data_IF_178860669112
#
_entry.id   IF_178860669112
#
_cell.length_a   1.000
_cell.length_b   1.000
_cell.length_c   1.000
_cell.angle_alpha   90.00
_cell.angle_beta   90.00
_cell.angle_gamma   90.00
#
_symmetry.space_group_name_H-M   'P 1'
#
loop_
_entity.id
_entity.type
_entity.pdbx_description
1 polymer ?
#
# COMPACT_ATOMS: atom_id res chain seq x y z
N UNK A 1 0.11 -14.30 5.69
CA UNK A 1 -0.21 -14.68 4.41
C UNK A 1 0.13 -13.97 3.54
N UNK A 2 0.83 -14.80 2.24
CA UNK A 2 0.50 -14.32 0.78
C UNK A 2 0.56 -15.22 -0.13
N UNK A 3 -0.57 -14.86 -1.27
CA UNK A 3 -0.92 -15.69 -2.07
C UNK A 3 -1.21 -15.33 -3.43
N UNK A 4 -0.39 -16.46 -4.68
CA UNK A 4 -0.51 -15.73 -5.89
C UNK A 4 -1.84 -16.13 -6.36
N UNK A 5 -2.60 -15.52 -7.24
CA UNK A 5 -3.53 -15.99 -8.35
C UNK A 5 -3.54 -15.84 -9.50
N UNK A 6 -3.75 -17.03 -10.42
CA UNK A 6 -2.70 -16.97 -11.40
C UNK A 6 -4.03 -16.86 -12.73
N UNK A 7 -5.07 -16.62 -12.50
CA UNK A 7 -6.51 -16.99 -13.43
C UNK A 7 -6.49 -15.24 -13.75
N UNK A 8 -6.61 -14.86 -14.73
CA UNK A 8 -6.43 -13.31 -15.48
C UNK A 8 -5.56 -12.65 -15.12
N UNK A 9 -5.34 -11.23 -14.45
CA UNK A 9 -3.88 -10.85 -13.91
C UNK A 9 -3.54 -11.12 -12.99
N UNK A 10 -2.04 -11.19 -13.03
CA UNK A 10 -1.27 -11.90 -11.73
C UNK A 10 -1.59 -10.87 -10.68
N UNK A 11 -1.82 -11.13 -9.38
CA UNK A 11 -1.81 -10.47 -8.28
C UNK A 11 -1.29 -11.29 -7.02
N UNK A 12 -1.14 -10.40 -6.03
CA UNK A 12 -0.54 -10.91 -4.40
C UNK A 12 -1.42 -10.44 -3.57
N UNK A 13 -1.78 -11.39 -2.80
CA UNK A 13 -2.83 -11.14 -1.57
C UNK A 13 -2.69 -11.21 -0.47
N UNK A 14 -2.65 -10.34 0.61
CA UNK A 14 -2.48 -10.54 1.62
C UNK A 14 -3.48 -10.76 2.80
N UNK A 15 -3.69 -12.06 3.18
CA UNK A 15 -5.62 -12.09 4.12
C UNK A 15 -4.53 -12.25 5.77
N UNK A 16 -5.25 -12.01 6.84
CA UNK A 16 -4.76 -13.20 7.78
C UNK A 16 -6.04 -13.60 7.83
N UNK A 17 -6.22 -14.71 8.60
CA UNK A 17 -7.43 -15.38 8.55
C UNK A 17 -8.43 -15.37 7.44
N UNK A 18 -9.41 -14.40 7.26
CA UNK A 18 -10.47 -14.73 6.35
C UNK A 18 -10.61 -13.21 6.15
N UNK A 19 -9.73 -12.50 6.88
CA UNK A 19 -9.44 -11.06 6.30
C UNK A 19 -8.62 -10.50 5.37
N UNK A 20 -9.29 -10.19 4.12
CA UNK A 20 -8.19 -9.09 3.10
C UNK A 20 -7.65 -8.31 3.67
N UNK A 21 -5.90 -7.90 3.35
CA UNK A 21 -5.48 -6.86 3.65
C UNK A 21 -4.58 -6.15 2.81
N UNK A 22 -5.13 -6.55 1.49
CA UNK A 22 -4.43 -6.20 0.13
C UNK A 22 -4.33 -6.86 -0.66
N UNK A 23 -4.37 -6.09 -1.67
CA UNK A 23 -4.09 -6.74 -3.25
C UNK A 23 -3.19 -6.17 -4.18
N UNK A 24 -1.85 -6.69 -4.42
CA UNK A 24 -0.64 -6.06 -5.21
C UNK A 24 -0.83 -7.08 -6.85
N UNK A 25 -1.34 -6.09 -8.13
CA UNK A 25 -1.12 -6.23 -9.47
C UNK A 25 0.45 -7.36 -9.62
N UNK A 26 1.17 -8.34 -10.47
CA UNK A 26 2.15 -8.29 -10.34
C UNK A 26 2.82 -8.76 -12.14
N UNK A 27 1.58 -7.82 -12.81
CA UNK A 27 1.63 -8.32 -14.28
C UNK A 27 2.92 -7.57 -15.13
N UNK A 28 3.72 -6.43 -14.30
CA UNK A 28 4.72 -5.45 -14.76
C UNK A 28 5.07 -4.34 -13.52
N UNK A 29 6.29 -3.73 -13.73
CA UNK A 29 6.19 -2.86 -12.59
C UNK A 29 5.81 -1.96 -12.70
N UNK A 30 5.33 -1.30 -13.68
CA UNK A 30 3.71 -0.35 -13.99
C UNK A 30 2.89 -0.67 -12.98
N UNK A 31 2.22 -1.68 -13.60
CA UNK A 31 1.16 -2.14 -12.30
C UNK A 31 1.24 -2.60 -11.19
N UNK A 32 2.77 -2.84 -10.57
CA UNK A 32 2.88 -3.32 -9.21
C UNK A 32 2.30 -1.80 -8.66
N UNK A 33 2.23 -0.43 -9.47
CA UNK A 33 2.59 0.38 -8.56
C UNK A 33 0.94 1.09 -8.54
N UNK A 34 0.11 0.57 -9.20
CA UNK A 34 -1.68 0.89 -9.05
C UNK A 34 -2.33 0.62 -7.65
N UNK A 35 -2.65 1.68 -6.98
CA UNK A 35 -3.47 1.73 -5.84
C UNK A 35 -4.36 0.63 -6.28
N UNK A 36 -4.83 -0.43 -5.24
CA UNK A 36 -5.74 -1.20 -5.67
C UNK A 36 -6.77 -1.57 -4.24
N UNK A 37 -7.91 -2.12 -4.39
CA UNK A 37 -8.70 -2.74 -3.28
C UNK A 37 -9.71 -1.40 -2.76
N UNK A 38 -9.73 -0.53 -2.12
CA UNK A 38 -10.32 0.02 -1.36
C UNK A 38 -9.40 1.29 -0.95
N UNK A 39 -8.19 1.03 -1.65
CA UNK A 39 -7.32 2.26 -2.05
C UNK A 39 -6.96 2.90 -3.04
N UNK A 40 -7.74 2.08 -4.11
CA UNK A 40 -7.94 2.08 -5.46
C UNK A 40 -8.21 4.14 -5.93
N UNK A 41 -7.72 4.63 -6.87
CA UNK A 41 -8.23 6.44 -7.31
C UNK A 41 -9.16 6.14 -6.60
N UNK A 42 -10.39 5.74 -7.58
CA UNK A 42 -11.81 6.05 -7.50
C UNK A 42 -12.28 6.12 -5.90
N UNK A 43 -11.65 5.54 -4.96
CA UNK A 43 -12.25 5.27 -3.15
C UNK A 43 -12.25 6.63 -2.99
N UNK A 44 -12.76 7.34 -1.96
CA UNK A 44 -12.73 8.06 -0.70
C UNK A 44 -11.02 8.92 -0.38
N UNK A 45 -10.63 7.81 -0.68
CA UNK A 45 -9.19 7.78 0.44
C UNK A 45 -8.56 7.77 -0.61
N UNK A 46 -8.50 7.32 -2.26
CA UNK A 46 -8.04 7.74 -3.12
C UNK A 46 -7.76 8.82 -3.39
N UNK A 47 -8.80 9.56 -3.61
CA UNK A 47 -9.62 10.84 -3.87
C UNK A 47 -8.96 12.04 -2.95
N UNK A 48 -8.85 11.88 -1.85
CA UNK A 48 -8.47 12.98 -0.36
C UNK A 48 -7.33 12.77 -0.84
N UNK A 49 -6.27 11.49 -1.02
CA UNK A 49 -4.57 12.12 -1.11
C UNK A 49 -4.70 12.58 -2.58
N UNK A 50 -4.92 12.25 -4.07
CA UNK A 50 -5.22 12.91 -4.86
C UNK A 50 -5.22 14.45 -4.60
N UNK A 51 -6.28 14.75 -4.07
CA UNK A 51 -6.20 16.11 -4.26
C UNK A 51 -5.45 16.78 -2.70
N UNK A 52 -4.50 16.62 -2.22
CA UNK A 52 -3.84 16.86 -0.96
C UNK A 52 -2.51 17.74 -1.58
N UNK A 53 -2.32 19.19 -1.16
CA UNK A 53 -1.38 19.68 -1.68
C UNK A 53 -0.05 19.74 -1.64
N UNK A 54 1.11 19.47 -2.64
CA UNK A 54 2.58 18.61 -2.38
C UNK A 54 3.29 19.90 -1.68
N UNK A 55 4.50 19.45 -1.34
CA UNK A 55 4.83 18.44 -0.30
C UNK A 55 3.57 18.11 1.09
N UNK A 56 3.28 16.63 0.82
CA UNK A 56 2.14 16.55 2.00
C UNK A 56 2.77 15.39 2.77
N UNK A 57 2.02 15.98 3.78
CA UNK A 57 2.43 14.82 5.05
C UNK A 57 0.97 14.63 5.92
N UNK A 58 0.79 13.36 5.70
CA UNK A 58 0.31 12.17 5.85
C UNK A 58 0.04 11.42 6.89
N UNK A 59 -0.57 11.61 8.12
CA UNK A 59 -0.80 10.20 9.50
C UNK A 59 -1.64 9.19 9.22
N UNK A 60 -1.57 7.98 9.15
CA UNK A 60 -2.62 6.98 8.91
C UNK A 60 -2.13 6.04 9.84
N UNK A 61 -3.76 5.26 10.11
CA UNK A 61 -3.62 4.20 11.17
C UNK A 61 -4.19 3.06 10.04
N UNK A 62 -3.02 2.19 10.55
CA UNK A 62 -3.38 1.03 9.75
C UNK A 62 -2.62 0.46 8.64
N UNK A 63 -1.59 -0.29 8.50
CA UNK A 63 -0.55 -0.04 6.86
C UNK A 63 -1.73 -1.34 5.69
N UNK A 64 -1.76 -2.59 6.09
CA UNK A 64 -2.06 -3.36 5.39
C UNK A 64 -0.95 -4.23 4.81
N UNK A 65 -0.69 -3.52 3.54
CA UNK A 65 0.28 -4.03 2.51
C UNK A 65 1.30 -2.57 1.55
N UNK A 66 0.76 -1.66 2.48
CA UNK A 66 1.26 -0.35 2.26
C UNK A 66 0.79 0.08 0.96
N UNK A 67 -0.37 -0.23 0.64
CA UNK A 67 -0.63 0.50 -0.99
C UNK A 67 -0.87 1.69 -1.20
N UNK A 68 -1.27 2.93 0.21
CA UNK A 68 -0.59 4.30 0.07
C UNK A 68 0.28 4.46 -0.02
N UNK A 69 1.48 3.61 -0.10
CA UNK A 69 2.71 4.44 -0.86
C UNK A 69 2.54 4.90 -2.16
N UNK A 70 1.86 4.25 -3.33
CA UNK A 70 1.21 4.23 -4.38
C UNK A 70 0.71 5.87 -4.74
N UNK A 71 0.70 6.26 -3.54
CA UNK A 71 0.19 8.06 -4.11
C UNK A 71 1.59 8.95 -3.75
N UNK A 72 2.60 8.01 -2.72
CA UNK A 72 3.80 9.17 -2.45
C UNK A 72 4.45 10.01 -3.56
N UNK A 73 4.96 11.03 -3.06
CA UNK A 73 5.64 11.52 -4.13
C UNK A 73 7.03 11.92 -3.63
N UNK A 74 8.21 12.35 -4.03
CA UNK A 74 9.02 12.87 -3.69
C UNK A 74 8.77 14.11 -2.11
N UNK A 75 9.13 14.44 -1.62
CA UNK A 75 9.10 15.59 -0.34
C UNK A 75 7.85 15.24 0.05
N UNK A 76 7.14 14.62 0.07
CA UNK A 76 5.71 13.85 1.36
C UNK A 76 6.71 13.07 2.30
N UNK A 77 5.80 13.01 3.19
CA UNK A 77 6.25 12.53 4.74
C UNK A 77 4.89 11.76 4.98
N UNK A 78 5.19 10.62 4.83
CA UNK A 78 4.19 9.56 5.81
C UNK A 78 4.26 8.99 6.77
N UNK A 79 3.24 9.08 7.74
CA UNK A 79 3.41 8.65 9.11
C UNK A 79 2.32 7.53 9.55
N UNK A 80 2.97 5.98 9.55
CA UNK A 80 1.94 5.42 9.67
C UNK A 80 1.87 4.38 11.18
N UNK A 81 0.80 4.18 11.44
CA UNK A 81 0.83 3.41 13.01
C UNK A 81 0.30 2.20 12.43
N UNK A 82 0.92 0.93 13.01
CA UNK A 82 0.42 -0.10 12.61
C UNK A 82 0.96 -1.30 13.89
N UNK A 83 -0.15 -1.77 14.61
CA UNK A 83 -0.34 -2.50 15.89
C UNK A 83 0.67 -3.70 15.78
N UNK A 84 0.61 -4.32 14.42
CA UNK A 84 0.88 -5.98 14.05
C UNK A 84 2.21 -5.82 13.45
N UNK A 85 3.89 -6.08 14.02
CA UNK A 85 4.84 -5.69 13.60
C UNK A 85 4.95 -6.78 12.23
N UNK A 86 4.13 -8.03 11.93
CA UNK A 86 4.31 -9.04 11.00
C UNK A 86 3.85 -8.50 10.11
N UNK A 87 2.59 -7.37 10.04
CA UNK A 87 2.40 -6.86 8.65
C UNK A 87 3.01 -5.89 8.08
N UNK A 88 3.76 -4.85 9.24
CA UNK A 88 4.81 -4.34 8.56
C UNK A 88 6.02 -5.05 7.41
N UNK A 89 6.25 -6.31 8.26
CA UNK A 89 7.36 -7.46 8.08
C UNK A 89 6.73 -7.63 6.63
N UNK A 90 5.71 -8.35 6.02
CA UNK A 90 5.09 -8.59 4.94
C UNK A 90 4.98 -7.81 4.11
N UNK A 91 4.38 -6.96 4.30
CA UNK A 91 4.30 -5.75 3.86
C UNK A 91 5.63 -5.25 2.91
N UNK A 92 7.12 -5.09 3.59
CA UNK A 92 8.31 -4.76 3.19
C UNK A 92 8.81 -5.86 2.05
N UNK A 93 8.59 -7.00 3.01
CA UNK A 93 9.46 -8.18 2.24
C UNK A 93 8.45 -8.92 1.15
N UNK A 94 7.14 -9.30 0.91
CA UNK A 94 6.11 -9.31 0.04
C UNK A 94 5.60 -8.71 -0.93
N UNK A 95 5.91 -7.33 -0.82
CA UNK A 95 5.30 -6.44 -1.10
C UNK A 95 5.73 -5.01 -1.72
N UNK A 96 5.13 -4.54 -2.95
CA UNK A 96 6.55 -3.66 -3.48
C UNK A 96 5.95 -1.79 -2.98
N UNK A 97 4.79 -1.50 -2.84
CA UNK A 97 4.48 -0.49 -2.13
C UNK A 97 5.75 0.41 -1.37
N UNK A 98 5.65 -0.22 -0.93
CA UNK A 98 6.35 0.38 0.45
C UNK A 98 7.72 0.38 0.11
N UNK A 99 8.52 -0.24 -0.47
CA UNK A 99 10.08 -0.20 -1.24
C UNK A 99 10.09 0.97 -2.62
N UNK A 100 8.94 0.84 -3.43
CA UNK A 100 9.24 2.02 -4.65
C UNK A 100 8.58 3.30 -4.77
N UNK A 101 7.83 3.83 -3.62
CA UNK A 101 7.05 4.98 -3.10
C UNK A 101 8.49 5.80 -3.05
N UNK A 102 8.49 6.79 -3.23
CA UNK A 102 9.24 8.30 -3.59
C UNK A 102 9.17 8.96 -2.41
N UNK A 103 8.04 8.67 -1.37
CA UNK A 103 7.86 9.40 -0.14
C UNK A 103 8.21 8.92 0.75
N UNK A 104 8.78 9.29 1.66
CA UNK A 104 9.23 8.97 3.19
C UNK A 104 8.30 8.59 3.91
N UNK A 105 8.74 6.90 4.37
CA UNK A 105 7.51 6.30 5.24
C UNK A 105 8.48 6.14 6.37
N UNK A 106 7.63 6.61 7.44
CA UNK A 106 7.69 5.82 9.06
C UNK A 106 6.50 5.61 9.44
N UNK A 107 7.32 4.20 10.34
CA UNK A 107 6.22 3.20 11.06
C UNK A 107 6.36 3.33 12.26
N UNK A 108 5.30 3.27 12.84
CA UNK A 108 4.96 3.28 14.45
C UNK A 108 4.47 2.43 14.86
N UNK A 109 4.85 1.29 15.40
CA UNK A 109 4.03 -0.41 16.61
C UNK A 109 3.61 0.30 17.72
#
# INVERSE_FOLDING_TARGET
MTKDITDGPRVKLMALGTTEHGIEILDNAQASKIPTAYYGVESGLGQALLSLKKPANVGMIGLGIGTIGAYGSAGDHYKIYEIIPQVTEMAYKHFNYLNDTAAHIEIIH
#
